data_IF_892642451080
#
_entry.id   IF_892642451080
#
_cell.length_a   1.000
_cell.length_b   1.000
_cell.length_c   1.000
_cell.angle_alpha   90.00
_cell.angle_beta   90.00
_cell.angle_gamma   90.00
#
_symmetry.space_group_name_H-M   'P 1'
#
loop_
_entity.id
_entity.type
_entity.pdbx_description
1 polymer ?
#
# COMPACT_ATOMS: atom_id res chain seq x y z
N UNK A 1 10.07 18.42 9.48
CA UNK A 1 11.17 17.93 8.94
C UNK A 1 10.72 16.04 8.80
N UNK A 2 9.97 15.61 7.94
CA UNK A 2 9.71 14.15 8.15
C UNK A 2 11.04 13.95 7.39
N UNK A 3 11.56 12.58 8.07
CA UNK A 3 13.11 12.11 8.03
C UNK A 3 12.67 11.06 6.53
N UNK A 4 13.67 11.26 5.67
CA UNK A 4 13.25 10.47 4.30
C UNK A 4 13.38 8.67 4.90
N UNK A 5 14.24 8.07 5.89
CA UNK A 5 13.61 7.06 6.17
C UNK A 5 12.93 6.54 7.05
N UNK A 6 11.89 7.30 7.03
CA UNK A 6 10.44 7.13 8.06
C UNK A 6 9.39 7.73 7.58
N UNK A 7 9.22 8.30 6.27
CA UNK A 7 8.90 8.77 4.71
C UNK A 7 8.77 7.46 4.37
N UNK A 8 9.58 6.35 4.55
CA UNK A 8 9.94 4.83 3.74
C UNK A 8 8.94 3.97 4.39
N UNK A 9 8.65 3.55 5.53
CA UNK A 9 8.07 2.90 5.94
C UNK A 9 6.21 3.75 6.12
N UNK A 10 6.12 4.56 6.47
CA UNK A 10 4.93 5.16 5.84
C UNK A 10 4.55 4.96 4.49
N UNK A 11 5.11 4.97 3.56
CA UNK A 11 4.80 4.75 2.20
C UNK A 11 4.93 3.01 1.70
N UNK A 12 5.97 2.32 1.99
CA UNK A 12 5.60 1.48 2.01
C UNK A 12 4.31 0.40 2.03
N UNK A 13 3.01 1.54 2.16
CA UNK A 13 1.81 0.56 2.25
C UNK A 13 0.98 1.46 0.93
N UNK A 14 1.11 2.69 0.57
CA UNK A 14 0.78 3.78 -0.28
C UNK A 14 0.42 3.45 -1.39
N UNK A 15 1.15 2.46 -2.24
CA UNK A 15 0.69 2.27 -3.67
C UNK A 15 1.03 0.27 -3.88
N UNK A 16 -0.43 -0.18 -3.16
CA UNK A 16 0.25 -1.84 -3.52
C UNK A 16 -1.44 -1.69 -4.62
N UNK A 17 -2.09 -1.92 -5.50
CA UNK A 17 -2.90 -1.81 -6.70
C UNK A 17 -3.17 -2.37 -7.23
N UNK A 18 -4.64 -2.97 -8.24
CA UNK A 18 -4.50 -4.13 -9.36
C UNK A 18 -5.46 -3.56 -10.37
N UNK A 19 -5.22 -3.74 -11.37
CA UNK A 19 -6.56 -4.10 -12.25
C UNK A 19 -6.15 -5.95 -13.18
N UNK A 20 -7.65 -6.54 -13.86
CA UNK A 20 -7.64 -7.64 -14.18
C UNK A 20 -7.03 -8.28 -15.26
N UNK A 21 -7.02 -9.59 -15.38
CA UNK A 21 -6.71 -10.56 -16.78
C UNK A 21 -7.94 -11.01 -17.17
N UNK A 22 -8.22 -10.66 -18.71
CA UNK A 22 -9.36 -11.05 -18.96
C UNK A 22 -8.87 -12.72 -19.42
N UNK A 23 -9.88 -13.42 -18.48
CA UNK A 23 -9.94 -14.89 -18.79
C UNK A 23 -11.03 -15.06 -19.53
N UNK A 24 -11.00 -15.05 -21.11
CA UNK A 24 -12.00 -15.69 -21.82
C UNK A 24 -11.76 -16.27 -23.13
N UNK A 25 -11.66 -17.18 -23.47
CA UNK A 25 -11.33 -17.90 -24.42
C UNK A 25 -11.73 -19.43 -24.58
N UNK A 26 -13.04 -19.67 -24.48
CA UNK A 26 -13.66 -20.52 -25.10
C UNK A 26 -12.75 -21.87 -25.43
N UNK A 27 -12.65 -23.32 -25.08
CA UNK A 27 -12.44 -24.31 -25.40
C UNK A 27 -13.80 -25.46 -25.48
N UNK A 28 -14.52 -25.98 -26.46
CA UNK A 28 -15.79 -26.72 -26.16
C UNK A 28 -14.82 -27.75 -26.72
N UNK A 29 -14.78 -28.61 -25.89
CA UNK A 29 -14.53 -30.06 -26.57
C UNK A 29 -14.97 -30.79 -25.66
N UNK A 30 -16.64 -31.99 -25.68
CA UNK A 30 -16.73 -33.04 -25.10
C UNK A 30 -15.70 -34.20 -24.82
N UNK A 31 -15.34 -34.75 -23.42
CA UNK A 31 -14.47 -36.01 -23.48
C UNK A 31 -15.11 -36.52 -21.90
N UNK A 32 -15.94 -37.20 -21.83
CA UNK A 32 -15.89 -37.68 -20.43
C UNK A 32 -14.78 -38.50 -20.06
N UNK A 33 -13.50 -37.84 -19.38
CA UNK A 33 -12.37 -38.84 -18.53
C UNK A 33 -12.81 -38.85 -16.90
N UNK A 34 -12.51 -40.07 -16.54
CA UNK A 34 -12.80 -40.44 -15.23
C UNK A 34 -12.03 -39.49 -14.50
N UNK A 35 -12.82 -38.56 -13.35
CA UNK A 35 -11.93 -37.71 -12.43
C UNK A 35 -11.62 -38.70 -11.52
N UNK A 36 -10.48 -38.90 -11.47
CA UNK A 36 -9.60 -39.44 -10.62
C UNK A 36 -9.09 -38.24 -9.89
N UNK A 37 -9.69 -38.26 -8.45
CA UNK A 37 -9.86 -37.46 -7.89
C UNK A 37 -8.17 -37.49 -7.49
N UNK A 38 -7.49 -37.16 -8.09
CA UNK A 38 -5.72 -36.02 -7.70
C UNK A 38 -6.37 -35.94 -6.06
N UNK A 39 -5.93 -36.22 -5.41
CA UNK A 39 -6.02 -35.64 -4.10
C UNK A 39 -4.84 -34.25 -4.13
N UNK A 40 -5.09 -33.27 -4.76
CA UNK A 40 -4.16 -31.92 -4.89
C UNK A 40 -3.74 -31.58 -3.97
N UNK A 41 -2.94 -32.31 -4.00
CA UNK A 41 -1.63 -31.46 -2.41
C UNK A 41 -1.93 -30.19 -2.59
N UNK A 42 -2.50 -29.68 -1.72
CA UNK A 42 -3.00 -28.11 -1.70
C UNK A 42 -1.49 -27.47 -1.41
N UNK A 43 -2.01 -26.35 -2.75
CA UNK A 43 -0.35 -26.32 -2.68
C UNK A 43 0.31 -25.33 -1.81
N UNK A 44 1.73 -25.90 -1.16
CA UNK A 44 2.28 -25.35 0.29
C UNK A 44 2.01 -23.81 0.39
N UNK A 45 1.90 -23.58 1.64
CA UNK A 45 1.54 -21.85 1.90
C UNK A 45 2.48 -20.90 1.61
N UNK A 46 4.22 -20.69 1.32
CA UNK A 46 4.63 -20.66 0.63
C UNK A 46 4.33 -20.30 -0.67
N UNK A 47 3.87 -21.36 -1.22
CA UNK A 47 3.98 -20.95 -2.54
C UNK A 47 2.56 -20.01 -3.58
N UNK A 48 1.47 -20.29 -2.43
CA UNK A 48 0.77 -19.37 -3.02
C UNK A 48 1.02 -17.82 -2.28
N UNK A 49 1.62 -17.61 -0.82
CA UNK A 49 1.68 -16.68 -0.68
C UNK A 49 2.83 -15.81 -1.92
N UNK A 50 3.70 -17.11 -2.49
CA UNK A 50 4.83 -16.80 -3.74
C UNK A 50 4.10 -16.01 -4.89
N UNK A 51 3.14 -16.50 -5.04
CA UNK A 51 2.34 -16.36 -6.46
C UNK A 51 1.07 -15.35 -6.24
N UNK A 52 0.61 -15.17 -4.85
CA UNK A 52 0.24 -13.60 -4.36
C UNK A 52 1.26 -12.39 -4.16
N UNK A 53 2.51 -12.65 -4.08
CA UNK A 53 3.27 -11.94 -4.22
C UNK A 53 3.95 -11.26 -5.98
N UNK A 54 3.90 -12.33 -6.52
CA UNK A 54 4.06 -12.59 -7.92
C UNK A 54 3.28 -11.47 -8.44
N UNK A 55 1.97 -11.68 -8.50
CA UNK A 55 0.60 -11.07 -8.87
C UNK A 55 0.79 -9.47 -8.54
N UNK A 56 0.86 -9.86 -7.39
CA UNK A 56 1.21 -7.97 -6.52
C UNK A 56 2.05 -7.37 -7.55
N UNK A 57 3.34 -7.65 -7.40
CA UNK A 57 4.41 -7.05 -7.99
C UNK A 57 4.05 -6.76 -9.92
N UNK A 58 3.50 -7.75 -10.26
CA UNK A 58 3.17 -7.66 -11.82
C UNK A 58 2.27 -6.32 -11.86
N UNK A 59 1.31 -6.02 -11.66
CA UNK A 59 0.73 -5.35 -11.65
C UNK A 59 0.61 -4.02 -11.01
N UNK A 60 1.75 -3.67 -10.10
CA UNK A 60 1.77 -2.12 -9.69
C UNK A 60 2.60 -1.18 -11.19
N UNK A 61 3.12 -1.95 -11.19
CA UNK A 61 3.37 -1.30 -12.96
C UNK A 61 2.38 -1.04 -13.69
N UNK A 62 1.29 -0.96 -13.42
CA UNK A 62 0.00 -0.57 -14.64
C UNK A 62 -0.80 0.50 -13.70
N UNK A 63 -0.15 1.42 -13.94
CA UNK A 63 -1.29 2.58 -13.45
C UNK A 63 -2.49 3.15 -14.44
N UNK A 64 -3.31 2.69 -13.23
CA UNK A 64 -4.52 3.34 -14.29
C UNK A 64 -5.42 4.77 -13.25
N UNK A 65 -5.22 6.06 -14.31
CA UNK A 65 -5.50 7.23 -13.54
C UNK A 65 -6.73 7.02 -12.92
N UNK A 66 -6.77 7.70 -11.43
CA UNK A 66 -7.49 7.85 -10.60
C UNK A 66 -7.91 8.98 -9.81
N UNK A 67 -8.91 9.45 -9.18
CA UNK A 67 -8.97 10.05 -8.05
C UNK A 67 -9.57 9.67 -6.48
N UNK A 68 -9.39 9.71 -5.70
CA UNK A 68 -10.02 9.18 -4.11
C UNK A 68 -9.00 10.00 -3.25
N UNK A 69 -10.55 10.20 -1.74
CA UNK A 69 -9.81 10.60 -0.92
C UNK A 69 -8.99 9.90 -0.15
N UNK A 70 -8.56 10.43 0.64
CA UNK A 70 -7.29 10.22 1.42
C UNK A 70 -7.84 11.19 2.73
N UNK A 71 -7.57 10.19 3.77
CA UNK A 71 -8.16 10.79 5.51
C UNK A 71 -6.62 9.78 5.89
N UNK A 72 -5.74 11.05 6.76
CA UNK A 72 -5.01 10.19 7.38
C UNK A 72 -5.03 11.01 9.20
N UNK A 73 -4.84 10.24 10.02
CA UNK A 73 -5.46 10.72 11.19
C UNK A 73 -3.75 10.70 12.25
N UNK A 74 -3.16 11.42 12.57
CA UNK A 74 -1.92 10.95 13.40
C UNK A 74 -1.76 12.25 14.82
N UNK A 75 -0.97 11.80 15.44
CA UNK A 75 -1.42 12.59 16.74
C UNK A 75 -1.20 14.13 16.43
N UNK A 76 -0.70 14.63 15.26
CA UNK A 76 -0.89 16.17 15.14
C UNK A 76 -2.24 16.42 14.63
N UNK A 77 -3.07 15.42 14.06
CA UNK A 77 -4.29 16.00 13.40
C UNK A 77 -4.66 14.77 12.46
N UNK A 78 -6.05 15.32 11.75
CA UNK A 78 -6.90 14.25 10.82
C UNK A 78 -6.41 15.26 9.60
N UNK A 79 -5.66 14.78 8.35
CA UNK A 79 -6.00 15.48 7.41
C UNK A 79 -6.65 15.20 6.36
N UNK A 80 -7.42 15.69 5.39
CA UNK A 80 -8.21 15.19 4.44
C UNK A 80 -7.58 15.20 2.94
N UNK A 81 -7.15 14.70 2.23
CA UNK A 81 -6.85 14.97 0.57
C UNK A 81 -7.56 14.71 -0.20
N UNK A 82 -7.42 15.19 -1.19
CA UNK A 82 -8.49 14.99 -2.93
C UNK A 82 -7.28 14.58 -3.40
N UNK A 83 -7.41 12.98 -3.71
CA UNK A 83 -5.52 12.70 -4.68
C UNK A 83 -6.12 12.24 -6.16
N UNK A 84 -5.14 12.97 -7.10
CA UNK A 84 -5.39 12.31 -7.81
C UNK A 84 -3.82 11.54 -8.41
N UNK A 85 -4.18 10.13 -8.75
CA UNK A 85 -2.75 9.43 -9.47
C UNK A 85 -2.57 8.83 -10.58
N UNK A 86 -1.69 9.55 -11.49
CA UNK A 86 -1.14 9.34 -12.89
C UNK A 86 -0.18 8.01 -13.03
N UNK A 87 0.31 8.29 -14.52
CA UNK A 87 1.15 7.15 -14.76
C UNK A 87 2.29 7.45 -14.20
N UNK A 88 2.89 9.08 -14.11
CA UNK A 88 3.27 10.43 -13.41
C UNK A 88 4.05 10.64 -12.20
N UNK A 89 3.00 10.02 -11.81
CA UNK A 89 2.76 10.02 -10.28
C UNK A 89 1.90 10.59 -9.18
N UNK A 90 1.36 10.78 -8.45
CA UNK A 90 0.11 11.48 -7.76
C UNK A 90 0.16 12.95 -7.25
N UNK A 91 -0.33 13.48 -7.28
CA UNK A 91 -0.77 15.38 -6.95
C UNK A 91 -1.96 14.64 -6.11
N UNK A 92 -1.77 15.17 -4.56
CA UNK A 92 -3.07 15.92 -3.63
C UNK A 92 -3.43 17.26 -3.42
N UNK A 93 -4.62 17.60 -3.49
CA UNK A 93 -5.24 18.71 -2.75
C UNK A 93 -5.06 18.54 -1.22
N UNK A 94 -4.97 19.23 -0.06
CA UNK A 94 -5.83 19.47 1.07
C UNK A 94 -6.87 20.33 1.55
N UNK A 95 -7.96 19.72 1.57
CA UNK A 95 -9.08 20.00 1.58
C UNK A 95 -10.35 20.22 2.97
N UNK A 96 -9.29 19.37 4.00
CA UNK A 96 -9.99 19.39 5.45
C UNK A 96 -8.92 19.05 6.55
N UNK A 97 -8.74 19.94 7.59
CA UNK A 97 -8.00 19.38 8.23
C UNK A 97 -9.06 19.41 10.02
N UNK A 98 -8.57 18.18 11.01
CA UNK A 98 -9.43 18.17 12.30
C UNK A 98 -10.79 18.48 11.88
N UNK A 99 -11.18 17.74 10.43
CA UNK A 99 -12.96 18.02 10.35
C UNK A 99 -13.52 19.07 9.74
N UNK A 100 -12.58 20.56 9.45
CA UNK A 100 -13.09 21.26 8.98
C UNK A 100 -12.05 22.04 7.86
N UNK A 101 -13.04 22.60 7.06
CA UNK A 101 -12.47 22.98 5.30
C UNK A 101 -11.36 23.97 5.47
N UNK A 102 -10.47 24.08 5.25
CA UNK A 102 -9.37 25.32 4.90
C UNK A 102 -9.82 26.70 5.15
N UNK A 103 -9.48 27.37 6.15
CA UNK A 103 -9.58 28.59 5.86
C UNK A 103 -9.30 29.58 4.88
N UNK A 104 -9.66 30.64 4.81
CA UNK A 104 -8.89 31.71 3.36
C UNK A 104 -7.83 31.61 3.09
N UNK A 105 -6.32 31.73 4.18
CA UNK A 105 -4.95 31.82 3.91
C UNK A 105 -4.72 30.30 3.60
N UNK A 106 -4.77 29.19 4.57
CA UNK A 106 -5.06 27.83 4.16
C UNK A 106 -5.04 27.76 2.39
N UNK A 107 -6.37 28.55 2.22
CA UNK A 107 -6.59 27.90 0.87
C UNK A 107 -5.55 28.56 -0.05
N UNK A 108 -5.40 29.72 0.21
CA UNK A 108 -4.46 30.83 -0.62
C UNK A 108 -2.94 29.93 -0.48
N UNK A 109 -2.49 29.31 0.25
CA UNK A 109 -1.41 28.73 0.22
C UNK A 109 -1.37 27.44 -0.14
N UNK A 110 -2.37 26.57 0.01
CA UNK A 110 -2.57 25.34 -1.01
C UNK A 110 -2.74 25.53 -2.60
N UNK A 111 -3.45 26.68 -3.09
CA UNK A 111 -3.68 27.28 -4.42
C UNK A 111 -1.99 27.55 -4.61
N UNK A 112 -1.13 28.16 -3.74
CA UNK A 112 -0.20 28.52 -4.43
C UNK A 112 0.68 27.22 -4.77
N UNK A 113 0.67 26.58 -3.27
CA UNK A 113 1.85 25.22 -3.78
C UNK A 113 1.28 24.46 -5.09
N UNK A 114 -0.17 24.47 -5.44
CA UNK A 114 -0.47 23.86 -6.75
C UNK A 114 0.16 24.74 -8.05
N UNK A 115 -0.08 26.11 -8.10
CA UNK A 115 0.37 26.60 -9.10
C UNK A 115 2.23 26.38 -9.07
N UNK A 116 2.86 26.06 -8.13
CA UNK A 116 4.08 26.35 -7.80
C UNK A 116 4.20 24.87 -8.91
N UNK A 117 3.53 23.97 -8.72
CA UNK A 117 4.04 22.49 -9.54
C UNK A 117 3.79 22.68 -10.49
N UNK A 118 2.60 23.69 -11.44
CA UNK A 118 2.98 23.62 -12.82
C UNK A 118 3.64 24.62 -13.45
N UNK A 119 4.25 25.12 -12.22
CA UNK A 119 5.78 26.23 -13.11
C UNK A 119 7.30 25.32 -12.81
N UNK A 120 7.34 24.62 -12.15
CA UNK A 120 8.37 23.97 -11.77
C UNK A 120 8.29 22.93 -12.47
N UNK A 121 9.10 22.06 -13.72
CA UNK A 121 8.44 20.66 -14.35
C UNK A 121 9.88 19.77 -13.57
N UNK A 122 10.84 20.30 -12.92
CA UNK A 122 11.68 19.75 -12.43
C UNK A 122 11.08 19.30 -10.70
N UNK A 123 10.28 19.85 -10.51
CA UNK A 123 9.58 19.41 -9.38
C UNK A 123 8.98 18.15 -9.39
N UNK A 124 8.11 18.05 -10.50
CA UNK A 124 7.53 16.45 -11.53
C UNK A 124 8.61 15.59 -11.49
N UNK A 125 9.57 15.77 -12.44
CA UNK A 125 10.59 14.93 -12.46
C UNK A 125 11.28 14.54 -10.86
N UNK A 126 11.46 15.02 -10.32
CA UNK A 126 11.98 14.88 -8.71
C UNK A 126 11.22 13.35 -8.13
N UNK A 127 9.58 14.45 -7.80
CA UNK A 127 8.76 13.55 -7.20
C UNK A 127 8.36 12.51 -8.00
N UNK A 128 8.64 12.34 -9.34
CA UNK A 128 8.13 10.76 -10.15
C UNK A 128 9.30 9.99 -9.80
N UNK A 129 10.87 10.51 -9.95
CA UNK A 129 11.96 10.08 -9.20
C UNK A 129 12.01 9.18 -8.08
N UNK A 130 11.39 10.07 -7.12
CA UNK A 130 11.27 9.50 -5.53
C UNK A 130 10.42 8.03 -5.64
N UNK A 131 9.26 8.38 -5.70
CA UNK A 131 8.16 7.60 -6.14
C UNK A 131 8.40 6.69 -6.68
N UNK A 132 9.13 6.40 -7.55
CA UNK A 132 9.53 5.28 -8.44
C UNK A 132 10.82 4.63 -7.73
N UNK A 133 11.49 5.46 -6.84
CA UNK A 133 12.93 4.95 -6.09
C UNK A 133 12.29 4.01 -4.59
N UNK A 134 11.42 4.59 -4.57
CA UNK A 134 10.37 3.84 -3.08
C UNK A 134 9.66 2.83 -3.96
N UNK A 135 9.00 2.85 -4.67
CA UNK A 135 8.15 1.38 -5.29
C UNK A 135 9.45 0.50 -5.38
N UNK A 136 10.48 0.80 -5.87
CA UNK A 136 11.62 -0.04 -6.70
C UNK A 136 11.51 -0.49 -5.06
N UNK A 137 11.78 0.36 -3.51
CA UNK A 137 12.43 -0.95 -2.84
C UNK A 137 11.05 -1.50 -1.71
N UNK A 138 9.75 -0.86 -2.02
CA UNK A 138 9.21 -1.89 -1.47
C UNK A 138 8.71 -2.95 -2.30
N UNK A 139 8.64 -3.13 -3.94
CA UNK A 139 8.77 -4.27 -4.61
C UNK A 139 9.68 -4.92 -4.41
N UNK A 140 10.99 -4.89 -3.78
CA UNK A 140 12.31 -5.62 -3.08
C UNK A 140 11.74 -6.25 -1.96
N UNK A 141 11.41 -5.74 -1.28
CA UNK A 141 10.70 -6.46 0.42
C UNK A 141 9.67 -7.09 -0.07
N UNK A 142 8.50 -7.02 -1.05
CA UNK A 142 7.57 -7.51 -1.52
C UNK A 142 8.11 -9.11 -1.74
N UNK A 143 8.96 -9.26 -3.06
CA UNK A 143 10.27 -10.08 -3.24
C UNK A 143 10.44 -11.09 -1.92
N UNK A 144 11.17 -10.57 -1.07
CA UNK A 144 11.30 -11.56 0.13
C UNK A 144 10.32 -11.91 0.78
N UNK A 145 8.95 -11.34 0.76
CA UNK A 145 8.57 -11.94 1.98
C UNK A 145 8.11 -13.65 1.98
N UNK A 146 8.36 -14.31 0.40
CA UNK A 146 7.73 -15.61 0.61
C UNK A 146 8.79 -16.56 1.25
N UNK A 147 10.25 -16.07 1.18
CA UNK A 147 10.99 -16.75 1.71
C UNK A 147 11.56 -16.24 3.28
N UNK A 148 11.24 -15.23 3.43
CA UNK A 148 11.48 -14.21 4.61
C UNK A 148 10.75 -14.78 5.69
N UNK A 149 9.55 -16.07 5.68
CA UNK A 149 8.62 -16.38 6.56
C UNK A 149 8.28 -17.51 6.11
N UNK A 150 8.09 -17.87 7.70
CA UNK A 150 7.03 -19.91 7.27
C UNK A 150 6.22 -19.48 7.51
N UNK A 151 5.11 -19.94 6.32
CA UNK A 151 3.91 -20.01 6.64
C UNK A 151 2.66 -20.92 6.74
N UNK A 152 1.63 -20.63 7.74
CA UNK A 152 1.58 -21.59 8.20
C UNK A 152 -0.97 -21.60 7.87
N UNK A 153 -0.95 -22.60 6.97
CA UNK A 153 -2.65 -22.39 7.09
C UNK A 153 -3.48 -22.36 7.81
N UNK A 154 -4.53 -21.80 8.24
CA UNK A 154 -5.44 -21.85 9.49
C UNK A 154 -6.65 -22.26 9.37
N UNK A 155 -7.29 -21.50 7.83
CA UNK A 155 -8.33 -21.57 7.76
C UNK A 155 -8.55 -20.92 6.46
N UNK A 156 -10.09 -20.44 5.58
CA UNK A 156 -11.02 -20.05 5.12
C UNK A 156 -11.88 -19.19 5.32
N UNK A 157 -12.06 -18.05 5.00
CA UNK A 157 -13.44 -17.27 5.70
C UNK A 157 -14.63 -16.85 4.05
N UNK A 158 -15.10 -16.47 3.96
CA UNK A 158 -16.06 -16.25 2.68
C UNK A 158 -15.76 -14.84 2.23
N UNK A 159 -15.40 -14.80 1.06
CA UNK A 159 -15.00 -12.99 0.43
C UNK A 159 -16.03 -13.39 -1.06
N UNK A 160 -16.21 -11.48 -1.17
CA UNK A 160 -16.86 -11.22 -1.91
C UNK A 160 -16.48 -11.88 -3.37
N UNK A 161 -14.97 -12.24 -3.77
CA UNK A 161 -14.57 -12.63 -5.10
C UNK A 161 -14.32 -14.37 -4.91
N UNK A 162 -14.77 -15.14 -4.16
CA UNK A 162 -14.86 -16.35 -3.45
C UNK A 162 -13.54 -16.92 -2.12
N UNK A 163 -13.46 -17.80 -2.00
CA UNK A 163 -12.62 -17.80 -0.48
C UNK A 163 -11.55 -17.02 -0.27
N UNK A 164 -11.17 -16.75 0.84
CA UNK A 164 -10.22 -15.46 1.39
C UNK A 164 -9.22 -16.73 2.34
N UNK A 165 -8.29 -17.54 2.14
CA UNK A 165 -7.28 -18.19 2.70
C UNK A 165 -6.92 -17.41 3.94
N UNK A 166 -6.89 -17.58 4.94
CA UNK A 166 -5.77 -16.95 6.24
C UNK A 166 -4.90 -18.22 6.59
N UNK A 167 -3.53 -17.02 6.20
CA UNK A 167 -2.48 -18.04 6.72
C UNK A 167 -1.58 -16.91 8.31
N UNK A 168 -1.42 -17.97 9.38
CA UNK A 168 -0.19 -16.74 9.99
C UNK A 168 1.35 -17.20 9.79
N UNK A 169 1.69 -16.30 9.82
CA UNK A 169 3.13 -16.22 9.56
C UNK A 169 4.35 -16.06 10.91
N UNK A 170 5.63 -16.46 10.85
CA UNK A 170 7.00 -16.34 11.98
C UNK A 170 8.15 -16.29 10.89
N UNK A 171 9.14 -15.72 11.65
CA UNK A 171 10.43 -15.21 10.78
C UNK A 171 11.08 -16.72 10.59
N UNK A 172 11.69 -17.21 9.40
CA UNK A 172 12.32 -17.67 8.76
C UNK A 172 13.66 -17.29 9.17
N UNK A 173 13.92 -18.56 10.20
CA UNK A 173 15.27 -18.27 10.74
C UNK A 173 16.78 -18.99 9.74
N UNK A 174 16.64 -19.76 8.44
CA UNK A 174 16.95 -19.94 7.76
C UNK A 174 17.06 -18.61 6.36
N UNK A 175 16.81 -17.76 6.95
CA UNK A 175 16.24 -16.61 5.72
C UNK A 175 17.49 -15.51 5.96
N UNK A 176 18.76 -15.27 4.80
CA UNK A 176 19.70 -14.20 5.52
C UNK A 176 18.97 -12.81 5.19
N UNK A 177 18.90 -11.88 5.92
CA UNK A 177 18.49 -10.74 4.75
C UNK A 177 19.60 -9.94 3.83
N UNK A 178 19.43 -10.19 2.54
CA UNK A 178 19.87 -9.04 1.91
C UNK A 178 20.47 -7.88 2.03
N UNK A 179 19.98 -7.29 3.08
CA UNK A 179 19.91 -5.79 3.01
C UNK A 179 19.78 -4.86 4.95
N UNK A 180 19.93 -3.89 5.52
CA UNK A 180 19.26 -3.55 7.03
C UNK A 180 17.52 -3.64 6.87
N UNK A 181 17.24 -3.08 5.93
CA UNK A 181 15.83 -3.14 5.92
C UNK A 181 15.10 -4.48 5.79
N UNK A 182 15.45 -5.13 5.23
CA UNK A 182 15.02 -6.83 5.13
C UNK A 182 15.40 -7.50 6.65
N UNK A 183 16.05 -6.65 7.45
CA UNK A 183 16.13 -7.47 8.75
C UNK A 183 14.96 -7.24 9.56
N UNK A 184 13.81 -6.60 9.23
CA UNK A 184 12.74 -6.54 9.78
C UNK A 184 12.05 -7.55 10.16
N UNK A 185 12.02 -8.46 8.70
CA UNK A 185 11.69 -9.75 8.53
C UNK A 185 11.70 -10.48 9.73
N UNK A 186 13.12 -10.62 10.37
CA UNK A 186 13.51 -11.30 11.42
C UNK A 186 12.73 -11.14 12.64
N UNK A 187 12.21 -9.80 13.15
CA UNK A 187 11.31 -9.70 14.31
C UNK A 187 9.66 -9.41 13.83
N UNK A 188 9.09 -10.03 12.75
CA UNK A 188 7.72 -9.61 12.88
C UNK A 188 7.12 -10.98 12.47
N UNK A 189 5.82 -11.00 13.08
CA UNK A 189 5.22 -11.77 13.16
C UNK A 189 3.31 -11.33 13.08
N UNK A 190 2.72 -12.44 12.15
CA UNK A 190 1.00 -11.90 12.49
C UNK A 190 0.58 -12.68 11.14
N UNK A 191 -0.65 -12.55 10.64
CA UNK A 191 -1.63 -12.71 9.88
C UNK A 191 -1.69 -11.83 8.73
N UNK A 192 -2.68 -13.11 7.57
CA UNK A 192 -2.04 -12.64 6.08
C UNK A 192 -3.83 -13.56 5.42
N UNK A 193 -4.26 -12.60 4.78
CA UNK A 193 -5.57 -12.97 4.07
C UNK A 193 -5.19 -12.71 2.56
N UNK A 194 -5.18 -14.07 2.01
CA UNK A 194 -5.13 -14.13 0.45
C UNK A 194 -6.52 -14.46 -0.15
N UNK A 195 -7.26 -13.91 -1.25
CA UNK A 195 -8.21 -14.49 -1.92
C UNK A 195 -7.81 -15.44 -2.85
N UNK A 196 -8.47 -16.48 -2.50
CA UNK A 196 -7.86 -17.68 -3.79
C UNK A 196 -8.16 -17.32 -5.18
N UNK A 197 -9.20 -16.96 -5.27
CA UNK A 197 -9.60 -16.95 -6.88
C UNK A 197 -8.72 -15.57 -8.18
N UNK A 198 -8.57 -14.78 -6.99
CA UNK A 198 -7.77 -13.65 -7.57
C UNK A 198 -6.19 -13.50 -7.01
N UNK A 199 -6.22 -13.99 -6.05
CA UNK A 199 -4.56 -13.91 -5.08
C UNK A 199 -4.38 -12.92 -4.93
N UNK A 200 -4.94 -12.11 -4.42
CA UNK A 200 -4.54 -11.02 -4.12
C UNK A 200 -4.82 -10.69 -2.08
N UNK A 201 -3.98 -9.87 -1.93
CA UNK A 201 -3.65 -9.73 -0.49
C UNK A 201 -5.28 -9.18 -0.42
N UNK A 202 -5.77 -9.52 0.65
CA UNK A 202 -6.97 -8.78 1.15
C UNK A 202 -6.79 -7.83 2.81
N UNK A 203 -5.83 -8.97 4.00
CA UNK A 203 -5.45 -7.93 5.08
C UNK A 203 -4.33 -8.78 5.68
N UNK A 204 -3.50 -7.59 5.84
CA UNK A 204 -2.30 -8.23 6.77
C UNK A 204 -2.51 -7.75 8.42
N UNK A 205 -1.75 -8.19 8.74
CA UNK A 205 -1.71 -7.98 10.72
C UNK A 205 -0.49 -8.48 11.00
N UNK A 206 0.29 -7.39 11.14
CA UNK A 206 1.64 -8.05 11.65
C UNK A 206 2.01 -6.86 12.95
N UNK A 207 3.11 -7.49 13.87
CA UNK A 207 3.97 -6.98 14.83
C UNK A 207 5.19 -7.38 15.37
N UNK A 208 5.81 -7.15 15.87
CA UNK A 208 7.50 -7.01 16.36
C UNK A 208 6.98 -7.62 17.33
N UNK A 209 8.01 -8.77 17.29
CA UNK A 209 8.19 -9.76 18.88
C UNK A 209 9.58 -9.41 19.82
N UNK A 210 10.59 -8.86 18.59
CA UNK A 210 11.37 -8.16 19.65
C UNK A 210 11.99 -6.55 18.95
N UNK A 211 12.73 -6.03 19.17
CA UNK A 211 13.72 -4.74 18.85
C UNK A 211 14.01 -4.63 17.48
N UNK A 212 13.90 -4.11 16.95
CA UNK A 212 14.30 -4.63 15.14
C UNK A 212 15.10 -3.15 14.87
N UNK A 213 16.35 -2.92 14.35
CA UNK A 213 17.01 -2.10 13.80
C UNK A 213 16.69 -1.91 12.51
N UNK A 214 16.63 -0.78 11.95
CA UNK A 214 16.10 -0.35 10.94
C UNK A 214 17.29 1.11 10.15
N UNK A 215 17.54 1.21 8.74
CA UNK A 215 17.77 2.61 8.37
C UNK A 215 19.28 2.39 8.15
N UNK A 216 19.97 3.04 7.10
CA UNK A 216 21.77 2.90 6.84
C UNK A 216 21.88 4.76 7.60
N UNK A 217 22.88 4.42 8.54
CA UNK A 217 23.55 5.71 8.69
C UNK A 217 23.04 6.72 9.95
N UNK A 218 21.42 5.95 10.39
CA UNK A 218 21.26 6.20 12.12
C UNK A 218 20.35 4.83 12.12
N UNK A 219 20.93 4.67 13.04
CA UNK A 219 20.61 3.30 13.81
C UNK A 219 19.06 3.67 14.76
N UNK A 220 18.50 3.33 13.96
CA UNK A 220 16.80 3.50 14.42
C UNK A 220 16.73 1.73 14.81
N UNK A 221 16.31 2.17 15.86
CA UNK A 221 15.47 0.51 16.54
C UNK A 221 13.81 1.01 16.61
N UNK A 222 13.11 -0.27 15.97
CA UNK A 222 11.75 -0.04 16.31
C UNK A 222 11.29 -1.00 17.56
N UNK A 223 10.57 -0.48 18.58
CA UNK A 223 10.50 -1.54 19.77
C UNK A 223 9.55 -2.39 19.30
N UNK A 224 9.58 -3.20 20.19
CA UNK A 224 8.82 -4.78 20.32
C UNK A 224 7.30 -4.44 20.78
N UNK A 225 6.23 -5.05 19.90
CA UNK A 225 5.08 -4.74 20.03
C UNK A 225 4.44 -3.54 19.29
N UNK A 226 5.63 -3.15 18.75
CA UNK A 226 4.65 -2.15 17.16
C UNK A 226 4.26 -3.09 16.46
N UNK A 227 2.89 -2.32 15.70
CA UNK A 227 1.91 -2.93 14.58
C UNK A 227 1.81 -2.59 13.34
N UNK A 228 1.42 -3.14 13.00
CA UNK A 228 0.93 -2.58 11.19
C UNK A 228 -0.34 -3.36 11.24
N UNK A 229 -1.04 -2.85 10.62
CA UNK A 229 -2.57 -3.79 9.66
C UNK A 229 -2.62 -2.76 8.37
N UNK A 230 -3.11 -3.62 7.66
CA UNK A 230 -3.39 -3.28 6.13
C UNK A 230 -4.64 -3.64 5.58
N UNK A 231 -5.45 -3.27 5.02
CA UNK A 231 -6.90 -4.10 4.31
C UNK A 231 -6.71 -3.85 2.89
N UNK A 232 -6.81 -4.19 2.10
CA UNK A 232 -7.21 -4.04 0.61
C UNK A 232 -8.51 -4.82 0.48
N UNK A 233 -9.42 -3.52 -0.57
CA UNK A 233 -10.39 -4.22 -1.24
C UNK A 233 -10.29 -3.50 -3.01
N UNK A 234 -11.70 -4.52 -3.27
CA UNK A 234 -12.22 -4.15 -4.77
C UNK A 234 -12.74 -2.82 -4.39
N UNK A 235 -12.34 -2.01 -5.13
CA UNK A 235 -13.32 -0.54 -4.87
C UNK A 235 -13.79 -0.18 -6.10
N UNK A 236 -13.46 -0.50 -7.37
CA UNK A 236 -13.86 -0.46 -8.49
C UNK A 236 -13.91 -1.89 -9.35
N UNK A 237 -15.03 -2.41 -10.14
CA UNK A 237 -14.55 -3.35 -10.84
C UNK A 237 -13.27 -4.16 -11.32
N UNK A 238 -12.52 -4.96 -10.63
CA UNK A 238 -11.43 -5.39 -11.27
C UNK A 238 -10.10 -4.50 -10.68
N UNK A 239 -10.37 -3.22 -9.94
CA UNK A 239 -9.44 -2.86 -9.21
C UNK A 239 -9.58 -2.59 -7.69
N UNK A 240 -8.45 -3.41 -7.26
CA UNK A 240 -8.15 -3.57 -5.60
C UNK A 240 -7.42 -2.34 -5.04
N UNK A 241 -7.07 -1.79 -4.14
CA UNK A 241 -7.11 -1.08 -3.53
C UNK A 241 -6.98 -1.25 -2.46
N UNK A 242 -5.77 -0.48 -1.30
CA UNK A 242 -5.88 -0.09 0.19
C UNK A 242 -6.27 0.77 0.61
N UNK A 243 -7.33 -0.03 1.38
CA UNK A 243 -8.80 0.74 1.92
C UNK A 243 -8.53 1.25 3.04
N UNK A 244 -7.75 0.64 3.70
CA UNK A 244 -7.15 1.14 5.48
C UNK A 244 -5.88 0.71 5.53
N UNK A 245 -5.46 1.88 6.69
CA UNK A 245 -3.92 0.95 6.98
C UNK A 245 -3.72 1.75 8.48
N UNK A 246 -3.04 1.27 9.34
CA UNK A 246 -2.75 1.64 10.84
C UNK A 246 -1.45 0.83 10.97
N UNK A 247 -0.36 1.99 11.31
CA UNK A 247 0.60 2.23 12.23
C UNK A 247 1.05 2.60 13.16
N UNK A 248 1.37 1.76 13.79
CA UNK A 248 1.33 1.93 15.74
C UNK A 248 3.14 1.61 16.02
N UNK A 249 3.92 2.08 15.73
CA UNK A 249 5.25 2.01 15.79
C UNK A 249 5.77 3.06 16.92
N UNK A 250 6.50 2.39 17.81
CA UNK A 250 7.24 3.87 18.59
C UNK A 250 9.12 2.82 18.77
N UNK A 251 9.76 4.10 19.03
CA UNK A 251 11.52 3.72 19.05
C UNK A 251 12.42 4.36 18.94
N UNK A 252 13.55 4.16 18.53
CA UNK A 252 14.56 5.41 19.08
C UNK A 252 15.56 5.73 17.87
N UNK A 253 15.79 6.70 17.56
CA UNK A 253 16.93 6.99 16.83
C UNK A 253 18.00 7.51 17.56
N UNK A 254 19.54 7.34 17.21
CA UNK A 254 20.39 7.45 17.78
C UNK A 254 21.09 7.39 18.62
N UNK A 255 20.21 6.30 19.86
CA UNK A 255 20.37 5.97 21.05
C UNK A 255 19.39 7.02 21.86
N UNK A 256 18.72 8.40 21.39
CA UNK A 256 18.43 9.31 22.89
C UNK A 256 17.01 9.74 21.88
N UNK A 257 17.01 9.52 20.92
CA UNK A 257 15.77 10.60 20.22
C UNK A 257 14.63 9.59 20.04
N UNK A 258 14.03 9.87 20.58
CA UNK A 258 12.37 9.02 20.67
C UNK A 258 11.93 9.55 19.26
N UNK A 259 11.01 8.03 18.61
CA UNK A 259 10.71 8.34 17.66
C UNK A 259 9.12 7.33 18.03
N UNK A 260 7.90 8.01 17.40
CA UNK A 260 6.98 7.84 17.66
C UNK A 260 6.08 7.70 16.42
N UNK A 261 5.45 6.77 15.83
CA UNK A 261 4.73 6.34 14.44
C UNK A 261 3.11 5.94 14.88
N UNK A 262 2.30 6.83 14.94
CA UNK A 262 0.97 6.78 15.29
C UNK A 262 -0.28 7.26 14.26
N UNK A 263 -0.09 6.38 13.14
CA UNK A 263 -1.10 6.76 11.96
C UNK A 263 -2.40 6.05 11.88
N UNK A 264 -3.59 6.13 10.81
CA UNK A 264 -4.40 5.76 10.49
C UNK A 264 -4.52 6.36 9.01
N UNK A 265 -4.64 5.70 8.05
CA UNK A 265 -5.12 6.09 6.66
C UNK A 265 -6.02 5.66 6.31
N UNK A 266 -6.96 6.07 5.34
CA UNK A 266 -8.02 5.43 4.92
C UNK A 266 -8.17 6.11 3.52
N UNK A 267 -8.86 5.64 2.50
CA UNK A 267 -8.79 5.39 1.13
C UNK A 267 -10.14 5.02 0.62
N UNK A 268 -10.78 6.47 0.23
CA UNK A 268 -12.27 6.06 0.10
C UNK A 268 -12.69 6.70 -1.56
N UNK A 269 -14.02 6.79 -2.24
CA UNK A 269 -14.64 7.80 -3.09
C UNK A 269 -13.40 7.72 -4.50
N UNK A 270 -13.40 6.19 -4.86
CA UNK A 270 -12.51 6.11 -5.81
C UNK A 270 -13.09 6.16 -6.73
N UNK A 271 -12.68 6.67 -8.15
CA UNK A 271 -13.01 7.31 -9.30
C UNK A 271 -11.87 6.73 -10.61
N UNK A 272 -12.45 6.68 -11.77
CA UNK A 272 -11.54 6.34 -12.60
C UNK A 272 -11.08 7.58 -13.03
N UNK A 273 -10.31 8.16 -13.61
CA UNK A 273 -10.22 9.19 -14.64
C UNK A 273 -9.53 8.81 -16.22
N UNK A 274 -9.78 9.69 -16.89
CA UNK A 274 -8.89 8.88 -18.51
C UNK A 274 -7.11 8.48 -18.54
N UNK A 275 -7.17 7.12 -19.43
CA UNK A 275 -5.69 6.51 -18.94
C UNK A 275 -5.04 7.64 -19.45
N UNK A 276 -5.12 8.03 -19.95
CA UNK A 276 -3.81 9.38 -20.58
C UNK A 276 -3.94 10.50 -19.38
N UNK A 277 -4.24 11.06 -18.24
CA UNK A 277 -4.68 12.17 -17.57
C UNK A 277 -3.31 12.37 -17.31
N UNK A 278 -2.33 13.25 -17.57
CA UNK A 278 -1.28 13.65 -17.47
C UNK A 278 -1.25 14.41 -15.58
N UNK A 279 0.05 13.90 -15.36
CA UNK A 279 0.12 14.74 -13.52
C UNK A 279 -0.44 16.38 -13.70
N UNK A 280 0.11 17.39 -14.72
CA UNK A 280 -0.20 18.42 -15.21
C UNK A 280 -1.73 18.62 -15.31
N UNK A 281 -2.38 17.76 -15.85
CA UNK A 281 -3.96 18.06 -16.07
C UNK A 281 -4.55 17.00 -14.60
N UNK A 282 -4.00 16.24 -13.99
CA UNK A 282 -4.07 15.99 -12.36
C UNK A 282 -4.17 17.22 -11.48
N UNK A 283 -3.04 18.13 -11.79
CA UNK A 283 -2.68 19.56 -10.67
C UNK A 283 -3.99 20.18 -11.16
N UNK A 284 -4.43 20.40 -12.51
CA UNK A 284 -5.72 21.23 -13.19
C UNK A 284 -6.88 21.13 -12.59
N UNK A 285 -7.19 19.79 -12.55
CA UNK A 285 -8.53 19.29 -12.24
C UNK A 285 -8.53 19.46 -10.66
N UNK A 286 -7.52 19.11 -9.61
CA UNK A 286 -7.29 19.58 -8.73
C UNK A 286 -7.28 21.44 -8.70
N UNK A 287 -6.70 21.95 -9.22
CA UNK A 287 -7.17 23.31 -8.64
C UNK A 287 -8.56 24.02 -9.30
N UNK A 288 -9.56 23.53 -9.93
CA UNK A 288 -10.48 23.54 -11.06
C UNK A 288 -11.81 23.70 -9.65
N UNK A 289 -11.31 22.06 -8.84
CA UNK A 289 -12.91 21.33 -7.92
C UNK A 289 -12.91 22.25 -6.65
N UNK A 290 -13.86 22.88 -6.30
CA UNK A 290 -14.38 23.97 -5.16
C UNK A 290 -14.21 22.45 -3.98
N UNK A 291 -12.80 23.30 -3.06
CA UNK A 291 -12.77 22.21 -2.06
C UNK A 291 -14.04 22.20 -0.27
N UNK A 292 -14.51 23.24 -0.63
CA UNK A 292 -16.02 23.54 -0.24
C UNK A 292 -17.10 22.31 -0.34
N UNK A 293 -17.00 21.96 -1.47
CA UNK A 293 -17.98 20.63 -1.87
C UNK A 293 -17.12 19.28 -1.67
N UNK A 294 -16.04 19.44 -1.62
CA UNK A 294 -15.47 18.30 -1.92
C UNK A 294 -15.13 17.69 -0.15
N UNK A 295 -15.25 18.91 0.65
CA UNK A 295 -14.99 18.33 2.07
C UNK A 295 -16.30 18.42 2.61
N UNK A 296 -17.73 18.40 2.24
CA UNK A 296 -18.90 18.41 2.35
C UNK A 296 -19.66 16.74 1.95
N UNK A 297 -18.93 16.06 0.71
CA UNK A 297 -19.20 14.78 0.07
C UNK A 297 -18.24 13.80 1.41
#
# INVERSE_FOLDING_TARGET
MEHPSLVYLMMLCRRVRFLIFPFAALCMLPANLPVCAQSMIAPHPNALVRRAVQIQIANDERTVAMRYRFTKVTDHGTFVKDVIETNDGDVSRLIAINGKPLDAQQERQEEQRLKALLADPASQRRHHQHETEEQQRVDRLMRELPDAFLFHYVGEEPGMNGPILHFTFVPNPKFPPPDLESRMFEGMTGDLWINQLTMRFVRLQAHLIHNVRWGLGLLATFDKGGRVSMENDEVLPGYWAVTHMRLDVDGTALVLKTLSFHMTENQTDFTLLPPATTWREAVRLLQKDSPAILAQR
#
